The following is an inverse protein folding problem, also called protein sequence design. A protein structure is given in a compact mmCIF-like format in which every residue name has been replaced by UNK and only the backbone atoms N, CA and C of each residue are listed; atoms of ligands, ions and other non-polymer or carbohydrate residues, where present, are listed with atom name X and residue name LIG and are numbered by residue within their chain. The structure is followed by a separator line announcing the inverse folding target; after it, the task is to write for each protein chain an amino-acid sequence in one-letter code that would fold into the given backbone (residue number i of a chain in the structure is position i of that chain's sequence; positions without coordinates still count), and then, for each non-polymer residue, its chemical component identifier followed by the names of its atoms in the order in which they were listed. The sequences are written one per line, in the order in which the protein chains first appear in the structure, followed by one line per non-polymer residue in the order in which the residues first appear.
data_IF_938001048192
#
_entry.id   IF_938001048192
#
_cell.length_a   1.000
_cell.length_b   1.000
_cell.length_c   1.000
_cell.angle_alpha   90.00
_cell.angle_beta   90.00
_cell.angle_gamma   90.00
#
_symmetry.space_group_name_H-M   'P 1'
#
loop_
_entity.id
_entity.type
_entity.pdbx_description
1 polymer ?
#
# COMPACT_ATOMS: atom_id res chain seq x y z
N UNK A 1 10.57 13.33 0.54
CA UNK A 1 8.90 13.27 -0.37
C UNK A 1 8.78 14.42 -0.59
N UNK A 2 8.38 15.28 -1.24
CA UNK A 2 8.27 16.93 -1.65
C UNK A 2 7.52 17.05 -0.20
N UNK A 3 5.93 16.41 -0.05
CA UNK A 3 4.97 16.94 1.02
C UNK A 3 5.71 16.78 2.39
N UNK A 4 7.05 15.89 2.44
CA UNK A 4 7.16 15.83 4.02
C UNK A 4 8.36 17.11 4.43
N UNK A 5 8.90 18.15 3.32
CA UNK A 5 9.96 18.99 3.92
C UNK A 5 8.57 19.88 4.88
N UNK A 6 9.99 20.38 6.07
CA UNK A 6 8.86 21.38 6.86
C UNK A 6 9.10 22.60 6.26
N UNK A 7 10.15 23.75 5.82
CA UNK A 7 9.80 24.45 4.83
C UNK A 7 9.26 23.82 2.76
N UNK A 8 8.10 24.18 2.35
CA UNK A 8 7.96 24.15 0.72
C UNK A 8 8.58 25.02 0.00
N UNK A 9 9.28 23.55 -0.92
CA UNK A 9 10.24 23.79 -2.04
C UNK A 9 8.98 24.45 -3.31
N UNK A 10 8.83 25.95 -3.62
CA UNK A 10 7.92 26.24 -4.62
C UNK A 10 7.79 25.17 -6.00
N UNK A 11 9.22 25.10 -6.82
CA UNK A 11 9.68 24.20 -7.61
C UNK A 11 9.22 22.69 -7.96
N UNK A 12 8.71 22.22 -6.38
CA UNK A 12 8.69 20.94 -5.94
C UNK A 12 7.20 20.60 -6.19
N UNK A 13 6.65 21.70 -5.50
CA UNK A 13 4.87 21.66 -5.31
C UNK A 13 4.68 21.55 -6.73
N UNK A 14 5.12 22.66 -7.60
CA UNK A 14 4.46 22.73 -8.89
C UNK A 14 4.68 20.69 -9.94
N UNK A 15 5.18 20.16 -9.31
CA UNK A 15 5.12 19.00 -9.98
C UNK A 15 3.76 17.90 -9.40
N UNK A 16 3.24 18.13 -7.99
CA UNK A 16 2.41 17.61 -7.34
C UNK A 16 1.00 17.80 -7.85
N UNK A 17 0.14 16.91 -8.10
CA UNK A 17 -1.54 17.01 -8.38
C UNK A 17 -1.95 16.38 -6.90
N UNK A 18 -3.09 17.17 -6.72
CA UNK A 18 -3.93 16.60 -5.91
C UNK A 18 -5.20 15.72 -6.52
N UNK A 19 -4.83 14.85 -6.31
CA UNK A 19 -5.78 13.66 -6.88
C UNK A 19 -6.90 13.33 -5.75
N UNK A 20 -8.48 14.01 -6.33
CA UNK A 20 -9.39 13.86 -5.45
C UNK A 20 -10.04 12.75 -5.64
N UNK A 21 -11.02 11.91 -4.51
CA UNK A 21 -11.73 10.74 -5.31
C UNK A 21 -12.96 10.67 -4.10
N UNK A 22 -13.23 11.44 -3.64
CA UNK A 22 -14.28 11.68 -2.47
C UNK A 22 -14.71 13.00 -1.99
N UNK A 23 -16.01 13.00 -1.96
CA UNK A 23 -16.82 13.96 -1.07
C UNK A 23 -17.07 13.97 0.43
N UNK A 24 -16.49 14.03 1.18
CA UNK A 24 -16.88 13.79 2.83
C UNK A 24 -17.83 14.17 3.42
N UNK A 25 -17.97 15.64 3.16
CA UNK A 25 -19.28 15.66 3.99
C UNK A 25 -20.53 15.81 3.12
N UNK A 26 -20.61 15.30 1.72
CA UNK A 26 -21.40 15.41 1.25
C UNK A 26 -22.74 13.99 1.36
N UNK A 27 -24.04 14.24 1.51
CA UNK A 27 -24.57 13.16 2.39
C UNK A 27 -25.21 12.47 1.05
N UNK A 28 -24.64 12.15 0.14
CA UNK A 28 -25.42 11.68 -1.16
C UNK A 28 -24.63 10.05 -1.24
N UNK A 29 -24.85 9.33 -2.36
CA UNK A 29 -24.18 8.02 -2.45
C UNK A 29 -23.05 8.51 -3.37
N UNK A 30 -22.01 7.57 -3.55
CA UNK A 30 -20.87 7.71 -4.16
C UNK A 30 -20.77 8.13 -5.34
N UNK A 31 -22.12 7.29 -6.07
CA UNK A 31 -21.89 7.81 -7.82
C UNK A 31 -22.83 9.61 -7.80
N UNK A 32 -23.43 9.95 -6.94
CA UNK A 32 -23.89 11.57 -6.82
C UNK A 32 -22.83 12.19 -6.48
N UNK A 33 -21.82 11.80 -5.54
CA UNK A 33 -20.77 12.93 -4.85
C UNK A 33 -19.51 12.79 -5.77
N UNK A 34 -19.32 11.78 -6.71
CA UNK A 34 -18.36 11.83 -8.14
C UNK A 34 -18.96 12.39 -9.09
N UNK A 35 -20.65 12.69 -9.52
CA UNK A 35 -21.24 13.94 -10.61
C UNK A 35 -21.04 15.67 -10.04
N UNK A 36 -20.74 15.40 -8.51
CA UNK A 36 -20.86 16.59 -7.94
C UNK A 36 -19.40 16.51 -8.15
N UNK A 37 -18.04 15.87 -7.56
CA UNK A 37 -17.08 16.26 -7.39
C UNK A 37 -16.53 16.42 -9.17
N UNK A 38 -16.93 16.24 -9.61
CA UNK A 38 -16.46 16.40 -11.44
C UNK A 38 -16.89 17.70 -11.85
N UNK A 39 -18.05 17.96 -11.41
CA UNK A 39 -19.06 19.30 -11.82
C UNK A 39 -17.64 20.71 -10.74
N UNK A 40 -17.20 20.40 -9.79
CA UNK A 40 -16.58 21.07 -8.93
C UNK A 40 -15.12 21.60 -9.56
N UNK A 41 -15.10 19.76 -10.03
CA UNK A 41 -13.54 20.30 -10.63
C UNK A 41 -13.51 21.32 -11.74
N UNK A 42 -13.87 21.12 -12.62
CA UNK A 42 -14.34 21.64 -13.81
C UNK A 42 -14.55 23.27 -13.63
N UNK A 43 -15.71 23.20 -12.89
CA UNK A 43 -15.99 25.21 -12.53
C UNK A 43 -14.66 25.50 -11.94
N UNK A 44 -13.47 24.82 -11.13
CA UNK A 44 -12.68 25.23 -10.25
C UNK A 44 -11.34 25.56 -11.40
N UNK A 45 -11.02 24.94 -12.47
CA UNK A 45 -10.73 24.50 -13.17
C UNK A 45 -8.87 25.21 -12.98
N UNK A 46 -8.55 24.34 -11.87
CA UNK A 46 -7.15 24.42 -11.41
C UNK A 46 -6.28 23.49 -11.90
N UNK A 47 -5.32 23.61 -12.49
CA UNK A 47 -4.59 22.55 -13.14
C UNK A 47 -3.85 21.70 -12.43
N UNK A 48 -3.27 21.92 -11.03
CA UNK A 48 -3.40 20.66 -10.18
C UNK A 48 -4.57 19.79 -9.42
N UNK A 49 -5.83 20.19 -9.61
CA UNK A 49 -6.81 19.88 -8.97
C UNK A 49 -7.40 18.95 -9.93
N UNK A 50 -7.36 17.43 -9.37
CA UNK A 50 -7.76 16.69 -10.59
C UNK A 50 -8.72 15.56 -9.97
N UNK A 51 -9.20 14.66 -10.50
CA UNK A 51 -10.51 13.39 -10.09
C UNK A 51 -9.61 12.33 -10.09
N UNK A 52 -9.39 11.13 -9.36
CA UNK A 52 -8.85 10.03 -9.59
C UNK A 52 -9.77 9.52 -10.45
N UNK A 53 -9.67 8.74 -12.25
CA UNK A 53 -10.36 8.53 -12.82
C UNK A 53 -11.25 7.28 -12.43
N UNK A 54 -12.28 7.22 -11.69
CA UNK A 54 -13.48 6.23 -11.98
C UNK A 54 -13.89 5.60 -13.04
N UNK A 55 -14.36 3.93 -12.98
CA UNK A 55 -14.57 3.42 -14.37
C UNK A 55 -15.04 1.83 -13.92
N UNK A 56 -16.49 1.19 -14.35
CA UNK A 56 -17.63 0.19 -14.02
C UNK A 56 -15.99 -0.93 -15.00
N UNK A 57 -16.66 -2.38 -13.89
CA UNK A 57 -15.91 -3.51 -14.16
C UNK A 57 -17.49 -4.14 -14.06
N UNK A 58 -17.50 -5.00 -15.28
CA UNK A 58 -18.81 -5.83 -15.35
C UNK A 58 -18.63 -7.08 -14.43
N UNK A 59 -17.41 -7.69 -14.21
CA UNK A 59 -16.92 -9.36 -13.21
C UNK A 59 -16.00 -9.49 -12.86
N UNK A 60 -15.82 -10.15 -11.99
CA UNK A 60 -14.04 -10.53 -11.40
C UNK A 60 -13.06 -10.71 -12.40
N UNK A 61 -13.40 -11.57 -13.66
CA UNK A 61 -12.43 -11.33 -14.63
C UNK A 61 -11.93 -10.25 -14.99
N UNK A 62 -12.50 -9.61 -15.72
CA UNK A 62 -12.43 -8.20 -16.23
C UNK A 62 -11.57 -7.47 -14.67
N UNK A 63 -12.31 -7.38 -14.02
CA UNK A 63 -11.09 -6.79 -12.61
C UNK A 63 -9.95 -7.14 -12.49
N UNK A 64 -9.55 -8.55 -12.45
CA UNK A 64 -8.20 -8.92 -11.91
C UNK A 64 -7.31 -8.28 -13.59
N UNK A 65 -8.12 -8.87 -14.47
CA UNK A 65 -7.42 -8.49 -15.73
C UNK A 65 -6.71 -7.22 -15.68
N UNK A 66 -7.65 -5.96 -15.40
CA UNK A 66 -7.37 -4.20 -14.98
C UNK A 66 -6.23 -3.97 -13.66
N UNK A 67 -6.44 -5.08 -12.42
CA UNK A 67 -5.35 -5.12 -11.77
C UNK A 67 -4.26 -5.82 -12.69
N UNK A 68 -4.16 -6.53 -13.00
CA UNK A 68 -2.96 -7.10 -13.92
C UNK A 68 -2.25 -6.15 -14.81
N UNK A 69 -3.04 -5.20 -15.26
CA UNK A 69 -2.50 -4.11 -16.26
C UNK A 69 -2.06 -2.90 -15.53
N UNK A 70 -2.43 -2.47 -14.40
CA UNK A 70 -2.40 -1.08 -13.35
C UNK A 70 -1.06 -1.59 -12.71
N UNK A 71 -0.55 -3.01 -12.43
CA UNK A 71 0.40 -3.48 -11.47
C UNK A 71 1.72 -3.52 -12.92
N UNK A 72 1.74 -4.17 -14.00
CA UNK A 72 2.91 -4.27 -14.72
C UNK A 72 2.94 -2.65 -14.99
N UNK A 73 2.27 -2.11 -15.30
CA UNK A 73 2.41 -0.19 -15.05
C UNK A 73 2.95 0.02 -14.27
N UNK A 74 3.75 -0.60 -12.97
CA UNK A 74 4.16 0.54 -11.94
C UNK A 74 2.76 0.50 -10.95
N UNK A 75 2.05 -0.02 -11.26
CA UNK A 75 0.69 1.28 -10.27
C UNK A 75 1.01 0.25 -9.13
N UNK A 76 -0.11 0.44 -7.97
CA UNK A 76 -0.20 -0.03 -6.81
C UNK A 76 -1.11 -1.30 -6.65
N UNK A 77 -2.23 -1.05 -7.30
CA UNK A 77 -3.07 -1.91 -6.93
C UNK A 77 -4.45 -1.22 -7.57
N UNK A 78 -6.32 -1.53 -7.17
CA UNK A 78 -7.14 -0.89 -7.21
C UNK A 78 -7.79 -1.04 -6.16
N UNK A 79 -8.83 0.57 -6.25
CA UNK A 79 -10.14 0.77 -5.35
C UNK A 79 -10.97 0.22 -5.41
N UNK A 80 -11.63 -0.46 -4.73
CA UNK A 80 -13.10 -0.70 -4.72
C UNK A 80 -14.42 0.04 -4.33
N UNK A 81 -15.32 0.90 -4.71
CA UNK A 81 -16.12 1.92 -3.97
C UNK A 81 -17.56 1.27 -4.65
N UNK A 82 -18.32 1.01 -3.51
CA UNK A 82 -19.87 0.89 -4.13
C UNK A 82 -20.61 1.95 -4.07
N UNK A 83 -21.00 1.83 -5.32
CA UNK A 83 -21.79 2.98 -6.25
C UNK A 83 -22.54 3.45 -5.35
N UNK A 84 -23.36 2.87 -4.59
CA UNK A 84 -25.06 3.34 -3.35
C UNK A 84 -24.45 3.69 -2.18
N UNK A 85 -22.64 3.80 -2.06
CA UNK A 85 -22.07 3.68 -0.78
C UNK A 85 -22.54 5.35 0.04
N UNK A 86 -22.92 5.70 0.54
CA UNK A 86 -22.93 6.79 1.76
C UNK A 86 -21.84 7.06 2.11
N UNK A 87 -20.60 8.04 2.78
CA UNK A 87 -20.02 8.62 2.80
C UNK A 87 -19.91 7.73 4.27
N UNK A 88 -18.89 6.86 4.92
CA UNK A 88 -18.97 6.78 6.52
C UNK A 88 -17.35 6.40 6.76
N UNK A 89 -17.18 7.49 7.54
CA UNK A 89 -15.85 7.71 8.69
C UNK A 89 -15.01 5.99 9.37
N UNK A 90 -13.93 5.74 9.00
CA UNK A 90 -13.80 4.51 9.87
C UNK A 90 -13.18 3.41 8.63
N UNK A 91 -13.40 1.97 8.67
CA UNK A 91 -13.37 0.58 7.59
C UNK A 91 -14.56 0.40 7.46
N UNK A 92 -14.96 0.66 5.95
CA UNK A 92 -16.00 0.09 5.81
C UNK A 92 -15.86 -1.39 4.58
N UNK A 93 -16.96 -2.43 4.51
CA UNK A 93 -16.69 -3.14 3.80
C UNK A 93 -17.14 -2.44 2.17
N UNK A 94 -17.86 -1.48 2.42
CA UNK A 94 -17.99 -0.48 0.83
C UNK A 94 -16.93 0.19 0.45
N UNK A 95 -15.84 0.35 0.86
CA UNK A 95 -14.49 0.32 -0.14
C UNK A 95 -13.03 -0.06 0.38
N UNK A 96 -13.11 -1.42 -0.85
CA UNK A 96 -11.98 -1.97 -0.39
C UNK A 96 -10.62 -1.82 -1.43
N UNK A 97 -9.63 -2.33 -0.74
CA UNK A 97 -8.39 -2.41 -1.51
C UNK A 97 -7.83 -3.70 -1.46
N UNK A 98 -7.54 -3.36 -3.20
CA UNK A 98 -7.77 -5.01 -4.22
C UNK A 98 -6.12 -4.72 -4.90
N UNK A 99 -4.90 -5.63 -4.06
CA UNK A 99 -3.42 -5.23 -4.77
C UNK A 99 -3.12 -6.90 -4.29
N UNK A 100 -1.98 -7.23 -5.64
CA UNK A 100 -1.54 -8.31 -5.66
C UNK A 100 -0.58 -8.70 -3.97
N UNK A 101 -0.70 -9.75 -3.90
CA UNK A 101 0.42 -10.55 -3.10
C UNK A 101 1.65 -11.29 -3.34
N UNK A 102 2.02 -10.76 -3.47
CA UNK A 102 3.21 -12.07 -3.74
C UNK A 102 4.22 -12.47 -2.53
N UNK A 103 4.26 -14.08 -2.48
CA UNK A 103 5.65 -14.41 -1.95
C UNK A 103 6.53 -14.52 -2.24
N UNK A 104 7.88 -14.28 -1.51
CA UNK A 104 9.66 -14.57 -1.96
C UNK A 104 10.07 -14.99 -0.61
N UNK A 105 11.41 -15.26 -1.10
CA UNK A 105 11.85 -15.90 -0.56
C UNK A 105 13.48 -15.11 0.02
N UNK A 106 13.71 -15.16 1.24
CA UNK A 106 15.02 -14.15 1.83
C UNK A 106 16.15 -15.19 3.19
N UNK A 107 16.93 -15.06 2.86
CA UNK A 107 17.94 -15.24 4.36
C UNK A 107 17.80 -14.07 5.53
N UNK A 108 17.74 -14.62 6.72
CA UNK A 108 18.08 -13.94 7.63
C UNK A 108 19.47 -13.71 8.28
N UNK A 109 20.05 -12.56 8.02
CA UNK A 109 21.23 -12.02 8.20
C UNK A 109 21.44 -11.44 9.20
N UNK A 110 20.72 -10.92 10.21
CA UNK A 110 20.50 -9.94 11.15
C UNK A 110 19.25 -9.76 11.72
N UNK A 111 19.61 -9.28 13.51
CA UNK A 111 18.57 -9.38 13.95
C UNK A 111 17.76 -7.68 14.69
N UNK A 112 17.06 -7.02 15.05
CA UNK A 112 17.09 -5.91 15.29
C UNK A 112 15.91 -5.93 16.49
N UNK A 113 16.38 -5.45 17.24
CA UNK A 113 16.07 -5.24 18.90
C UNK A 113 14.37 -4.13 18.82
N UNK A 114 13.66 -4.80 19.03
CA UNK A 114 12.21 -4.06 19.77
C UNK A 114 12.23 -3.04 20.49
N UNK A 115 11.09 -2.30 20.08
CA UNK A 115 10.46 -1.10 20.99
C UNK A 115 9.54 -0.94 21.82
N UNK A 116 9.20 0.06 22.65
CA UNK A 116 7.95 0.14 23.57
C UNK A 116 7.32 -1.72 23.93
N UNK A 117 6.23 -1.78 23.50
CA UNK A 117 5.98 -3.15 23.63
C UNK A 117 6.40 -4.31 23.38
N UNK A 118 7.28 -4.21 22.65
CA UNK A 118 8.52 -5.13 22.22
C UNK A 118 9.97 -5.22 22.16
N UNK A 119 10.11 -4.14 23.55
CA UNK A 119 11.71 -3.75 24.34
C UNK A 119 11.99 -5.67 25.10
N UNK A 120 13.73 -5.46 24.30
CA UNK A 120 13.77 -6.75 24.80
C UNK A 120 13.29 -8.11 23.77
N UNK A 121 12.64 -7.54 22.70
CA UNK A 121 12.35 -8.93 21.65
C UNK A 121 12.74 -8.26 20.76
N UNK A 122 12.66 -9.26 19.38
CA UNK A 122 12.37 -8.80 18.28
C UNK A 122 11.74 -8.01 17.64
N UNK A 123 12.68 -6.80 17.36
CA UNK A 123 11.26 -5.63 16.79
C UNK A 123 11.12 -6.12 15.15
N UNK A 124 11.92 -6.46 14.12
CA UNK A 124 12.64 -6.57 13.08
C UNK A 124 13.34 -8.06 12.65
N UNK A 125 13.37 -8.70 11.06
CA UNK A 125 14.41 -9.44 10.76
C UNK A 125 15.10 -7.97 10.04
N UNK A 126 16.48 -8.11 9.69
CA UNK A 126 16.97 -7.89 8.49
C UNK A 126 17.63 -9.47 7.57
N UNK A 127 17.05 -8.77 6.36
CA UNK A 127 17.40 -10.27 5.12
C UNK A 127 17.74 -9.56 4.05
N UNK A 128 18.19 -10.79 3.68
CA UNK A 128 18.79 -10.83 2.16
C UNK A 128 18.43 -11.78 1.07
N UNK A 129 17.38 -11.22 -0.09
CA UNK A 129 17.10 -12.14 -1.33
C UNK A 129 18.26 -12.74 -1.67
N UNK A 130 18.09 -13.90 -2.53
CA UNK A 130 18.94 -14.56 -3.53
C UNK A 130 19.78 -13.41 -4.58
N UNK A 131 19.26 -12.42 -4.51
CA UNK A 131 19.82 -11.02 -5.29
C UNK A 131 20.54 -10.28 -4.40
N UNK A 132 21.09 -10.53 -3.53
CA UNK A 132 22.03 -10.03 -2.46
C UNK A 132 21.03 -8.86 -2.25
N UNK A 133 19.73 -8.14 -2.51
CA UNK A 133 19.02 -7.29 -1.55
C UNK A 133 18.86 -7.33 -0.50
N UNK A 134 19.08 -5.99 0.48
CA UNK A 134 18.74 -6.22 2.06
C UNK A 134 17.74 -5.16 1.99
N UNK A 135 16.63 -5.48 3.29
CA UNK A 135 15.77 -4.78 3.62
C UNK A 135 15.18 -5.46 5.37
N UNK A 136 14.42 -4.86 6.03
CA UNK A 136 13.96 -4.92 6.81
C UNK A 136 12.39 -5.58 7.15
N UNK A 137 12.19 -6.99 7.81
CA UNK A 137 10.69 -7.24 8.22
C UNK A 137 10.32 -7.13 9.28
N UNK A 138 9.61 -6.11 9.88
CA UNK A 138 8.94 -6.17 11.01
C UNK A 138 7.67 -6.71 11.28
N UNK A 139 6.99 -6.90 10.27
CA UNK A 139 5.27 -7.20 10.38
C UNK A 139 5.66 -8.70 10.05
N UNK A 140 4.21 -9.22 10.32
CA UNK A 140 3.78 -10.57 10.32
C UNK A 140 4.63 -11.49 11.65
N UNK A 141 5.04 -11.11 12.20
CA UNK A 141 6.00 -11.78 13.02
C UNK A 141 4.97 -12.17 14.57
N UNK A 142 4.46 -13.22 14.92
CA UNK A 142 3.72 -13.69 16.22
C UNK A 142 4.35 -12.97 17.21
N UNK A 143 3.82 -12.41 18.46
CA UNK A 143 4.71 -12.75 19.25
C UNK A 143 5.11 -13.83 19.51
N UNK A 144 5.13 -15.15 19.42
CA UNK A 144 6.68 -16.07 19.55
C UNK A 144 7.41 -16.05 18.82
N UNK A 145 6.85 -15.71 17.15
CA UNK A 145 8.36 -15.02 16.62
C UNK A 145 8.92 -14.22 17.37
N UNK A 146 8.73 -13.02 18.08
CA UNK A 146 9.29 -12.07 18.57
C UNK A 146 10.33 -12.83 19.79
N UNK A 147 9.60 -13.38 20.55
CA UNK A 147 10.48 -14.13 21.78
C UNK A 147 11.96 -15.20 21.22
N UNK A 148 11.13 -15.96 19.98
CA UNK A 148 12.14 -17.00 19.59
C UNK A 148 11.82 -16.57 18.32
N UNK A 149 12.84 -15.92 17.77
CA UNK A 149 13.18 -15.06 16.67
C UNK A 149 13.99 -16.43 15.18
N UNK A 150 13.07 -16.14 14.28
CA UNK A 150 13.66 -17.16 13.05
C UNK A 150 15.49 -17.00 13.35
N UNK A 151 16.20 -18.36 13.17
CA UNK A 151 17.59 -17.47 13.43
C UNK A 151 18.23 -17.13 12.26
N UNK A 152 19.32 -16.38 12.50
CA UNK A 152 20.41 -15.78 11.77
C UNK A 152 20.69 -17.02 10.46
N UNK A 153 20.95 -16.99 9.55
CA UNK A 153 20.96 -17.81 7.92
C UNK A 153 20.12 -18.73 7.82
N UNK A 154 18.83 -18.65 8.42
CA UNK A 154 17.25 -19.43 8.33
C UNK A 154 17.19 -18.62 6.88
N UNK A 155 16.19 -19.69 6.04
CA UNK A 155 15.28 -18.89 4.88
C UNK A 155 14.14 -19.05 5.34
N UNK A 156 13.50 -17.74 5.06
CA UNK A 156 11.92 -17.58 5.32
C UNK A 156 11.18 -16.98 4.13
N UNK A 157 10.10 -17.42 4.30
CA UNK A 157 8.85 -16.39 3.40
C UNK A 157 8.23 -15.39 3.63
N UNK A 158 8.48 -14.44 2.91
CA UNK A 158 7.64 -13.16 3.33
C UNK A 158 6.94 -12.99 2.19
N UNK A 159 5.85 -12.31 2.56
CA UNK A 159 4.84 -11.76 1.37
C UNK A 159 5.03 -10.36 1.07
N UNK A 160 4.83 -9.38 -0.23
CA UNK A 160 4.87 -8.61 -0.23
C UNK A 160 3.97 -8.01 -1.11
N UNK A 161 3.69 -6.51 -1.32
CA UNK A 161 2.89 -5.75 -2.27
C UNK A 161 3.71 -5.07 -3.32
N UNK A 162 4.48 -5.01 -4.35
CA UNK A 162 4.54 -4.26 -5.70
C UNK A 162 6.10 -4.53 -4.77
N UNK A 163 7.25 -3.27 -5.58
CA UNK A 163 8.89 -3.32 -5.65
C UNK A 163 8.63 -1.41 -5.45
N UNK A 164 9.83 -1.07 -4.56
CA UNK A 164 9.81 0.35 -3.90
C UNK A 164 10.76 1.12 -5.48
N UNK A 165 11.14 1.95 -5.85
CA UNK A 165 11.97 2.39 -6.89
C UNK A 165 13.12 1.64 -7.09
N UNK A 166 14.02 1.45 -6.19
CA UNK A 166 15.01 0.97 -5.95
C UNK A 166 14.80 -0.51 -5.85
N UNK A 167 13.65 -1.35 -6.16
CA UNK A 167 13.84 -3.01 -6.55
C UNK A 167 13.14 -3.67 -5.12
N UNK A 168 13.33 -2.55 -4.00
CA UNK A 168 13.23 -3.40 -2.59
C UNK A 168 11.50 -3.92 -2.02
N UNK A 169 11.04 -4.95 -1.66
CA UNK A 169 9.70 -5.30 -1.60
C UNK A 169 8.90 -4.43 -0.74
N UNK A 170 7.31 -3.83 -0.97
CA UNK A 170 7.02 -2.72 -0.39
C UNK A 170 5.97 -3.68 0.66
N UNK A 171 5.49 -3.15 1.57
CA UNK A 171 4.86 -3.81 2.56
C UNK A 171 5.47 -5.41 3.25
N UNK A 172 6.72 -5.92 3.31
CA UNK A 172 6.69 -6.63 3.55
C UNK A 172 6.35 -7.60 4.94
N UNK A 173 5.74 -8.64 4.49
CA UNK A 173 5.58 -9.07 6.05
C UNK A 173 6.20 -10.63 6.07
N UNK A 174 6.66 -11.25 7.63
CA UNK A 174 7.33 -12.03 7.23
C UNK A 174 5.35 -13.57 7.62
N UNK A 175 5.99 -14.81 6.93
CA UNK A 175 4.78 -15.52 6.35
C UNK A 175 5.47 -16.60 7.13
N UNK A 176 6.32 -17.38 7.35
CA UNK A 176 7.37 -18.19 7.84
C UNK A 176 8.38 -19.06 7.86
N UNK A 177 8.91 -19.57 8.91
CA UNK A 177 10.65 -19.96 8.37
C UNK A 177 10.34 -21.44 7.33
N UNK A 178 11.00 -21.22 6.71
CA UNK A 178 11.25 -22.58 5.08
C UNK A 178 11.98 -23.76 5.91
N UNK A 179 11.03 -24.18 6.36
CA UNK A 179 11.15 -26.08 6.96
C UNK A 179 12.11 -26.71 4.98
N UNK A 180 13.29 -27.44 5.62
CA UNK A 180 13.80 -28.15 4.60
C UNK A 180 13.65 -29.35 4.89
#
# INVERSE_FOLDING_TARGET
GISRKRVPVDSEWQKVKYMVFDLPENPFTFTRRLQILSGLIEQTNIPWLNEVAQYRVTDQSRLYSRLSDIVRSGGEGLMLQHQDAYYQSGRTDRLLKLKVRLDAEARVIDHIGGKGKYKNQLGALVVRTKEGREFKIGTGLSDADRQNPPPIGSWITYEYSGLTAHGLPRFASFKRIRAY
#
